data_IF_435773286549
#
_entry.id   IF_435773286549
#
_cell.length_a   1.000
_cell.length_b   1.000
_cell.length_c   1.000
_cell.angle_alpha   90.00
_cell.angle_beta   90.00
_cell.angle_gamma   90.00
#
_symmetry.space_group_name_H-M   'P 1'
#
loop_
_entity.id
_entity.type
_entity.pdbx_description
1 polymer ?
#
# COMPACT_ATOMS: atom_id res chain seq x y z
N UNK A 1 -9.35 11.84 -38.04
CA UNK A 1 -8.57 12.92 -36.63
C UNK A 1 -7.37 12.06 -35.81
N UNK A 2 -6.32 12.25 -36.34
CA UNK A 2 -5.11 11.75 -36.07
C UNK A 2 -4.37 12.00 -34.75
N UNK A 3 -4.43 10.71 -33.84
CA UNK A 3 -3.58 11.27 -32.85
C UNK A 3 -2.22 11.10 -32.33
N UNK A 4 -1.47 12.73 -32.15
CA UNK A 4 0.01 12.32 -31.98
C UNK A 4 0.48 11.55 -31.12
N UNK A 5 1.26 10.15 -31.36
CA UNK A 5 1.45 9.85 -30.52
C UNK A 5 2.98 10.42 -30.23
N UNK A 6 3.29 11.15 -28.63
CA UNK A 6 4.47 11.73 -28.67
C UNK A 6 5.46 10.73 -28.20
N UNK A 7 6.48 10.29 -29.15
CA UNK A 7 7.66 9.79 -29.01
C UNK A 7 8.44 10.16 -28.35
N UNK A 8 8.99 9.55 -27.29
CA UNK A 8 10.25 9.94 -26.03
C UNK A 8 11.46 8.95 -27.01
N UNK A 9 12.38 10.40 -27.99
CA UNK A 9 13.22 9.50 -28.11
C UNK A 9 14.63 9.15 -26.83
N UNK A 10 15.01 8.07 -27.38
CA UNK A 10 15.61 7.52 -26.58
C UNK A 10 17.00 7.91 -26.75
N UNK A 11 17.48 8.38 -26.03
CA UNK A 11 19.18 9.09 -26.55
C UNK A 11 19.90 7.81 -25.35
N UNK A 12 20.42 6.66 -26.19
CA UNK A 12 21.43 5.59 -25.83
C UNK A 12 22.66 6.45 -25.90
N UNK A 13 23.26 6.80 -24.61
CA UNK A 13 24.27 7.28 -24.46
C UNK A 13 25.12 6.14 -23.48
N UNK A 14 26.17 5.27 -24.33
CA UNK A 14 27.30 4.37 -24.62
C UNK A 14 28.46 5.46 -23.78
N UNK A 15 28.52 5.92 -22.80
CA UNK A 15 29.80 6.01 -22.42
C UNK A 15 30.35 5.42 -21.03
N UNK A 16 31.51 5.20 -21.27
CA UNK A 16 32.35 4.84 -20.39
C UNK A 16 32.37 6.09 -19.35
N UNK A 17 32.94 5.67 -17.73
CA UNK A 17 32.76 6.22 -16.88
C UNK A 17 33.74 7.48 -16.83
N UNK A 18 33.30 8.37 -16.85
CA UNK A 18 34.49 9.30 -16.55
C UNK A 18 34.01 9.94 -15.08
N UNK A 19 34.66 10.33 -14.28
CA UNK A 19 34.76 10.92 -12.90
C UNK A 19 34.01 12.14 -13.22
N UNK A 20 32.98 12.41 -13.35
CA UNK A 20 32.14 14.38 -13.31
C UNK A 20 31.08 13.83 -13.12
N UNK A 21 30.56 14.75 -11.67
CA UNK A 21 29.22 14.54 -11.16
C UNK A 21 28.32 15.03 -12.18
N UNK A 22 27.39 13.73 -11.97
CA UNK A 22 26.28 13.51 -13.12
C UNK A 22 24.88 14.33 -12.79
N UNK A 23 24.24 15.51 -13.49
CA UNK A 23 23.32 15.60 -13.31
C UNK A 23 22.45 15.46 -14.60
N UNK A 24 20.98 15.83 -14.48
CA UNK A 24 20.35 15.33 -15.64
C UNK A 24 19.54 14.06 -15.61
N UNK A 25 18.73 14.33 -17.13
CA UNK A 25 17.77 12.93 -17.08
C UNK A 25 18.73 11.66 -17.69
N UNK A 26 18.75 10.48 -16.89
CA UNK A 26 19.71 9.66 -18.03
C UNK A 26 18.95 8.34 -18.05
N UNK A 27 19.60 7.38 -18.49
CA UNK A 27 18.55 5.99 -18.54
C UNK A 27 19.94 5.04 -18.74
N UNK A 28 20.29 4.08 -17.23
CA UNK A 28 21.12 3.21 -17.18
C UNK A 28 21.06 2.39 -17.05
N UNK A 29 21.15 1.04 -17.96
CA UNK A 29 21.16 -0.42 -17.87
C UNK A 29 22.70 -0.68 -17.01
N UNK A 30 22.13 -1.29 -15.80
CA UNK A 30 23.03 -1.80 -15.45
C UNK A 30 23.69 -3.54 -15.70
N UNK A 31 24.77 -3.49 -16.03
CA UNK A 31 25.57 -4.70 -16.29
C UNK A 31 25.43 -5.69 -16.06
N UNK A 32 25.79 -7.15 -16.49
CA UNK A 32 25.88 -8.03 -16.01
C UNK A 32 26.12 -8.50 -14.43
N UNK A 33 25.17 -8.77 -13.52
CA UNK A 33 25.37 -8.76 -12.74
C UNK A 33 24.62 -8.03 -11.44
N UNK A 34 24.51 -6.59 -12.50
CA UNK A 34 23.35 -5.60 -11.59
C UNK A 34 22.01 -5.53 -11.56
N UNK A 35 21.49 -4.60 -11.19
CA UNK A 35 19.89 -4.55 -10.78
C UNK A 35 18.93 -4.12 -11.63
N UNK A 36 19.02 -4.53 -12.78
CA UNK A 36 17.99 -3.86 -13.74
C UNK A 36 18.01 -2.26 -14.12
N UNK A 37 17.25 -1.91 -14.45
CA UNK A 37 17.31 -0.53 -15.24
C UNK A 37 16.68 0.62 -14.55
N UNK A 38 17.08 2.00 -14.83
CA UNK A 38 17.06 3.21 -14.19
C UNK A 38 16.78 4.12 -15.00
N UNK A 39 15.34 4.88 -14.86
CA UNK A 39 15.39 5.94 -15.88
C UNK A 39 14.73 6.77 -15.70
N UNK A 40 15.29 8.22 -15.23
CA UNK A 40 15.02 8.99 -14.58
C UNK A 40 16.13 10.49 -14.55
N UNK A 41 16.09 11.61 -13.59
CA UNK A 41 16.29 12.35 -12.97
C UNK A 41 17.33 11.68 -11.86
N UNK A 42 18.66 12.46 -12.08
CA UNK A 42 19.91 12.07 -10.98
C UNK A 42 20.42 13.41 -10.97
N UNK A 43 21.16 13.42 -9.87
CA UNK A 43 21.61 15.12 -8.98
C UNK A 43 23.00 13.77 -8.11
N UNK A 44 24.03 14.39 -8.36
CA UNK A 44 25.60 13.76 -7.94
C UNK A 44 25.57 12.23 -8.18
N UNK A 45 25.24 12.03 -8.78
CA UNK A 45 25.22 10.28 -9.16
C UNK A 45 24.54 9.25 -8.29
N UNK A 46 23.16 10.31 -7.35
CA UNK A 46 22.30 9.57 -7.11
C UNK A 46 20.69 9.86 -7.81
N UNK A 47 19.47 8.69 -7.98
CA UNK A 47 18.70 8.58 -7.98
C UNK A 47 18.11 10.01 -7.57
N UNK A 48 17.58 11.29 -8.38
CA UNK A 48 16.65 11.93 -8.25
C UNK A 48 15.26 12.61 -8.79
N UNK A 49 14.24 13.12 -7.80
CA UNK A 49 13.24 13.64 -8.52
C UNK A 49 12.33 12.24 -9.20
N UNK A 50 11.39 12.65 -10.37
CA UNK A 50 11.12 11.24 -10.76
C UNK A 50 11.68 10.25 -11.45
N UNK A 51 11.30 9.32 -11.94
CA UNK A 51 12.26 8.06 -12.37
C UNK A 51 11.68 7.11 -12.32
N UNK A 52 11.81 5.62 -13.16
CA UNK A 52 11.21 4.65 -12.89
C UNK A 52 12.49 3.10 -13.10
N UNK A 53 12.22 2.67 -12.18
CA UNK A 53 13.42 1.50 -11.58
C UNK A 53 13.13 0.41 -11.83
N UNK A 54 13.55 -0.96 -12.86
CA UNK A 54 13.13 -1.65 -13.01
C UNK A 54 14.05 -2.67 -12.16
N UNK A 55 13.75 -4.10 -11.91
CA UNK A 55 14.33 -5.46 -11.60
C UNK A 55 14.67 -6.08 -12.60
N UNK A 56 15.46 -7.44 -12.46
CA UNK A 56 15.24 -8.51 -13.16
C UNK A 56 14.18 -8.95 -12.70
N UNK A 57 13.62 -9.40 -11.63
CA UNK A 57 12.93 -10.06 -11.08
C UNK A 57 10.75 -9.32 -11.56
N UNK A 58 11.25 -8.53 -12.52
CA UNK A 58 10.15 -7.71 -12.88
C UNK A 58 9.14 -6.93 -11.79
N UNK A 59 9.69 -6.61 -10.94
CA UNK A 59 9.26 -5.53 -10.18
C UNK A 59 10.43 -3.93 -11.01
N UNK A 60 9.16 -3.61 -10.56
CA UNK A 60 9.26 -1.62 -11.01
C UNK A 60 8.36 -0.63 -10.05
N UNK A 61 9.10 0.39 -10.01
CA UNK A 61 8.93 1.40 -9.05
C UNK A 61 9.18 2.30 -10.13
N UNK A 62 8.13 3.23 -9.96
CA UNK A 62 7.92 4.41 -10.94
C UNK A 62 7.23 5.39 -9.79
N UNK A 63 8.21 6.38 -9.67
CA UNK A 63 7.96 8.11 -8.84
C UNK A 63 8.97 8.54 -8.09
N UNK A 64 8.83 9.49 -7.31
CA UNK A 64 10.29 10.24 -6.82
C UNK A 64 10.83 9.38 -6.19
N UNK A 65 11.77 10.38 -6.18
CA UNK A 65 13.16 9.68 -5.48
C UNK A 65 13.93 10.97 -5.21
N UNK A 66 14.42 10.62 -4.12
CA UNK A 66 15.47 11.24 -2.88
C UNK A 66 16.93 10.63 -2.84
N UNK A 67 17.76 11.30 -2.79
CA UNK A 67 19.59 10.74 -2.46
C UNK A 67 19.90 9.56 -2.69
N UNK A 68 19.17 8.84 -4.28
CA UNK A 68 19.08 7.41 -4.05
C UNK A 68 17.31 6.45 -3.78
N UNK A 69 17.22 6.91 -2.80
CA UNK A 69 15.88 6.23 -2.12
C UNK A 69 14.63 6.98 -2.70
N UNK A 70 13.29 5.64 -2.76
CA UNK A 70 12.61 5.81 -3.11
C UNK A 70 11.67 7.06 -2.05
N UNK A 71 10.63 8.51 -2.21
CA UNK A 71 10.90 9.22 -1.79
C UNK A 71 9.52 9.81 -2.41
N UNK A 72 8.46 10.72 -1.94
CA UNK A 72 7.51 11.52 -2.16
C UNK A 72 6.28 10.19 -2.31
N UNK A 73 5.79 10.34 -3.93
CA UNK A 73 4.62 9.60 -4.27
C UNK A 73 5.08 8.64 -5.68
N UNK A 74 5.39 7.47 -5.43
CA UNK A 74 5.21 6.49 -6.40
C UNK A 74 4.28 5.31 -6.39
N UNK A 75 4.30 4.50 -7.15
CA UNK A 75 3.77 3.08 -7.55
C UNK A 75 4.92 2.14 -7.76
N UNK A 76 4.42 0.88 -7.13
CA UNK A 76 5.18 -0.03 -6.73
C UNK A 76 4.06 -1.33 -7.71
N UNK A 77 4.68 -1.89 -8.64
CA UNK A 77 4.05 -3.12 -9.74
C UNK A 77 5.24 -4.39 -10.03
N UNK A 78 4.76 -5.17 -10.27
CA UNK A 78 5.19 -6.67 -10.76
C UNK A 78 4.60 -6.95 -12.05
N UNK A 79 5.66 -7.06 -13.27
CA UNK A 79 5.71 -7.78 -14.30
C UNK A 79 6.32 -8.56 -14.49
N UNK A 80 5.21 -9.36 -14.97
CA UNK A 80 5.44 -11.10 -15.18
C UNK A 80 6.01 -11.26 -16.82
N UNK A 81 6.68 -12.84 -17.19
CA UNK A 81 7.28 -12.54 -18.22
C UNK A 81 6.21 -12.31 -19.32
N UNK A 82 5.06 -13.38 -19.11
CA UNK A 82 3.91 -13.00 -19.95
C UNK A 82 3.40 -12.02 -20.23
N UNK A 83 3.76 -10.31 -19.91
CA UNK A 83 3.48 -9.57 -19.62
C UNK A 83 2.16 -8.78 -19.36
N UNK A 84 2.04 -9.71 -17.70
CA UNK A 84 0.97 -9.51 -16.80
C UNK A 84 1.78 -8.71 -15.98
N UNK A 85 0.23 -7.51 -15.60
CA UNK A 85 1.20 -6.16 -14.49
C UNK A 85 0.16 -6.67 -13.35
N UNK A 86 0.78 -6.96 -12.36
CA UNK A 86 0.45 -7.00 -10.81
C UNK A 86 0.93 -5.48 -9.95
N UNK A 87 -0.34 -4.85 -9.61
CA UNK A 87 0.15 -3.97 -9.00
C UNK A 87 0.00 -4.16 -7.59
N UNK A 88 1.10 -3.47 -6.85
CA UNK A 88 1.41 -4.00 -5.28
C UNK A 88 1.31 -2.71 -4.12
N UNK A 89 1.80 -1.58 -4.58
CA UNK A 89 1.54 -0.14 -4.10
C UNK A 89 1.34 1.19 -4.70
N UNK A 90 0.64 1.53 -4.19
CA UNK A 90 0.54 3.00 -4.86
C UNK A 90 0.19 4.20 -3.53
N UNK A 91 1.13 5.31 -3.53
CA UNK A 91 0.84 6.12 -2.28
C UNK A 91 2.23 6.76 -2.01
N UNK A 92 2.84 7.00 -0.84
CA UNK A 92 3.95 8.00 0.03
C UNK A 92 5.10 6.84 0.72
N UNK A 93 6.05 7.60 0.12
CA UNK A 93 7.50 6.63 0.54
C UNK A 93 7.96 7.57 1.38
N UNK A 94 9.50 7.30 2.19
CA UNK A 94 10.18 7.93 2.75
C UNK A 94 11.29 7.03 2.92
N UNK A 95 12.41 7.03 2.89
CA UNK A 95 13.42 6.77 2.98
C UNK A 95 13.43 4.85 2.25
N UNK A 96 12.79 4.87 1.71
CA UNK A 96 12.60 3.26 0.66
C UNK A 96 11.58 2.64 1.60
N UNK A 97 10.94 3.23 2.58
CA UNK A 97 9.94 2.45 2.96
C UNK A 97 8.32 2.91 2.73
N UNK A 98 7.36 2.41 2.83
CA UNK A 98 5.92 2.99 2.28
C UNK A 98 5.48 4.52 3.76
N UNK A 99 5.21 5.24 3.71
CA UNK A 99 5.20 6.30 4.96
C UNK A 99 3.92 7.09 4.13
N UNK A 100 2.80 7.95 5.12
CA UNK A 100 1.93 8.38 4.72
C UNK A 100 0.54 7.70 4.24
N UNK A 101 -0.28 8.43 3.69
CA UNK A 101 -1.52 7.41 2.78
C UNK A 101 -0.86 6.85 1.51
N UNK A 102 -1.28 5.19 1.09
CA UNK A 102 -1.30 4.45 0.35
C UNK A 102 -2.23 3.14 0.45
N UNK A 103 -2.47 3.01 -1.11
CA UNK A 103 -3.07 1.87 -1.24
C UNK A 103 -2.28 0.57 -1.41
N UNK A 104 -2.22 -0.56 -0.61
CA UNK A 104 -1.50 -1.88 -1.10
C UNK A 104 -2.83 -3.13 -1.64
N UNK A 105 -1.97 -3.70 -2.82
CA UNK A 105 -2.50 -4.90 -3.38
C UNK A 105 -1.94 -6.00 -2.75
N UNK A 106 -2.94 -7.02 -2.28
CA UNK A 106 -2.12 -8.50 -1.53
C UNK A 106 -2.46 -9.37 -2.42
N UNK A 107 -1.21 -10.34 -2.85
CA UNK A 107 -1.70 -11.66 -3.58
C UNK A 107 -2.70 -12.58 -3.74
N UNK A 108 -3.42 -12.55 -2.34
CA UNK A 108 -5.01 -12.96 -2.11
C UNK A 108 -5.82 -12.56 -2.56
N UNK A 109 -5.98 -11.49 -3.32
CA UNK A 109 -6.48 -10.10 -3.84
C UNK A 109 -7.43 -8.97 -2.76
N UNK A 110 -6.90 -9.03 -1.26
CA UNK A 110 -7.14 -8.68 -0.26
C UNK A 110 -6.38 -7.23 -0.80
N UNK A 111 -7.39 -6.08 -0.35
CA UNK A 111 -6.96 -4.62 -0.46
C UNK A 111 -6.83 -3.84 0.46
N UNK A 112 -5.43 -3.21 1.31
CA UNK A 112 -5.45 -1.95 2.12
C UNK A 112 -5.42 -0.52 1.68
N UNK A 113 -6.55 0.37 2.12
CA UNK A 113 -6.14 1.51 1.90
C UNK A 113 -6.15 2.17 3.33
N UNK A 114 -4.92 3.24 3.28
CA UNK A 114 -4.60 3.76 4.52
C UNK A 114 -3.94 4.62 4.86
N UNK A 115 -3.32 4.86 6.30
CA UNK A 115 -1.94 5.34 6.41
C UNK A 115 -0.88 4.36 6.79
N UNK A 116 0.58 4.71 6.78
CA UNK A 116 1.22 3.87 6.75
C UNK A 116 2.72 4.67 7.54
N UNK A 117 3.42 4.07 8.35
CA UNK A 117 4.52 4.40 9.24
C UNK A 117 5.57 3.38 9.43
N UNK A 118 6.45 3.76 8.26
CA UNK A 118 7.89 2.40 8.26
C UNK A 118 7.58 1.21 7.56
N UNK A 119 6.43 1.36 6.89
CA UNK A 119 6.27 0.04 5.85
C UNK A 119 4.88 -1.15 6.79
N UNK A 120 4.74 0.05 7.70
CA UNK A 120 3.31 -0.89 8.69
C UNK A 120 2.28 0.15 8.63
N UNK A 121 0.78 -0.71 8.59
CA UNK A 121 -0.41 -0.24 8.45
C UNK A 121 -0.16 0.83 10.04
N UNK A 122 -0.53 2.04 9.85
CA UNK A 122 -0.25 2.94 11.04
C UNK A 122 -1.41 4.13 11.08
N UNK A 123 -2.35 4.61 11.99
CA UNK A 123 -3.56 5.17 12.08
C UNK A 123 -4.80 5.13 11.03
N UNK A 124 -5.84 5.76 10.53
CA UNK A 124 -6.54 5.22 10.21
C UNK A 124 -6.59 4.11 9.04
N UNK A 125 -7.28 3.00 8.18
CA UNK A 125 -7.63 2.65 7.50
C UNK A 125 -8.65 1.70 6.87
N UNK A 126 -8.51 1.41 5.92
CA UNK A 126 -9.75 0.46 5.62
C UNK A 126 -9.15 -1.00 4.99
N UNK A 127 -9.22 -2.12 5.01
CA UNK A 127 -8.98 -3.45 4.89
C UNK A 127 -10.24 -4.05 3.90
N UNK A 128 -9.84 -4.23 2.59
CA UNK A 128 -11.10 -5.03 1.81
C UNK A 128 -10.25 -6.85 1.89
N UNK A 129 -10.69 -7.33 2.73
CA UNK A 129 -10.39 -9.06 2.92
C UNK A 129 -10.80 -10.13 1.66
N UNK A 130 -10.00 -11.10 1.42
CA UNK A 130 -10.24 -11.84 -0.02
C UNK A 130 -11.58 -12.67 0.29
N UNK A 131 -11.93 -12.49 1.71
CA UNK A 131 -13.46 -13.23 1.96
C UNK A 131 -14.53 -11.93 2.09
N UNK A 132 -14.54 -11.58 1.59
CA UNK A 132 -15.81 -10.24 1.98
C UNK A 132 -15.97 -9.63 2.93
N UNK A 133 -15.17 -9.55 4.04
CA UNK A 133 -14.97 -8.77 4.99
C UNK A 133 -14.25 -7.51 5.10
N UNK A 134 -14.83 -6.56 5.92
CA UNK A 134 -14.34 -5.22 5.50
C UNK A 134 -13.86 -4.31 7.09
N UNK A 135 -12.66 -4.11 6.93
CA UNK A 135 -12.16 -3.38 8.31
C UNK A 135 -12.53 -1.81 8.01
N UNK A 136 -12.52 -1.20 8.75
CA UNK A 136 -12.36 0.63 8.78
C UNK A 136 -12.67 0.38 10.09
N UNK A 137 -10.97 1.35 10.38
CA UNK A 137 -10.95 1.70 11.87
C UNK A 137 -9.35 1.81 11.78
N UNK A 138 -8.64 1.84 13.14
CA UNK A 138 -7.63 2.37 13.69
C UNK A 138 -6.81 1.35 13.71
N UNK A 139 -5.67 1.25 13.14
CA UNK A 139 -3.93 0.54 12.90
C UNK A 139 -2.94 0.92 13.78
N UNK A 140 -2.49 -0.07 14.23
CA UNK A 140 -1.17 0.05 14.88
C UNK A 140 -0.60 -0.96 14.75
N UNK A 141 1.20 -0.94 14.06
CA UNK A 141 1.42 -1.55 13.79
C UNK A 141 0.99 -2.85 12.86
N UNK A 142 0.64 -3.07 11.86
CA UNK A 142 0.18 -3.97 11.00
C UNK A 142 -1.12 -4.55 11.94
N UNK A 143 -1.38 -4.02 13.20
CA UNK A 143 -2.92 -4.59 13.71
C UNK A 143 -3.62 -3.69 13.76
N UNK A 144 -5.38 -4.64 13.91
CA UNK A 144 -6.60 -3.39 14.07
C UNK A 144 -6.12 -3.29 15.48
N UNK A 145 -6.49 -1.67 16.00
CA UNK A 145 -6.31 -1.14 17.24
C UNK A 145 -7.79 -0.26 17.56
N UNK A 146 -7.57 0.46 18.87
CA UNK A 146 -8.84 1.51 18.88
C UNK A 146 -9.90 1.32 18.56
N UNK A 147 -10.55 2.45 17.74
CA UNK A 147 -11.58 2.57 17.29
C UNK A 147 -12.05 1.95 15.84
N UNK A 148 -12.98 0.68 15.37
CA UNK A 148 -13.47 0.30 14.00
C UNK A 148 -14.56 -0.51 14.05
N UNK A 149 -14.91 -0.55 12.99
CA UNK A 149 -16.26 -1.15 12.23
C UNK A 149 -15.43 -2.46 11.37
N UNK A 150 -16.19 -3.77 11.85
CA UNK A 150 -15.80 -5.02 11.13
C UNK A 150 -17.05 -5.33 10.69
N UNK A 151 -17.21 -5.01 9.63
CA UNK A 151 -18.05 -6.02 8.53
C UNK A 151 -18.00 -7.50 7.98
N UNK A 152 -18.35 -8.04 8.45
CA UNK A 152 -18.45 -9.52 7.70
C UNK A 152 -18.88 -9.63 6.67
N UNK A 153 -19.06 -10.99 5.68
CA UNK A 153 -19.26 -11.50 4.26
C UNK A 153 -20.82 -11.51 4.38
N UNK A 154 -21.55 -11.38 5.09
CA UNK A 154 -22.72 -12.24 5.30
C UNK A 154 -23.66 -10.47 5.75
N UNK A 155 -23.25 -8.98 5.65
CA UNK A 155 -23.43 -8.07 6.24
C UNK A 155 -23.69 -7.65 7.93
N UNK A 156 -23.19 -8.83 8.44
CA UNK A 156 -23.25 -8.39 9.62
C UNK A 156 -22.16 -7.39 10.36
N UNK A 157 -22.01 -6.54 11.50
CA UNK A 157 -21.27 -6.18 11.93
C UNK A 157 -20.89 -6.00 13.59
N UNK A 158 -19.41 -5.68 13.30
CA UNK A 158 -19.36 -5.14 14.62
C UNK A 158 -18.78 -4.01 14.79
N UNK A 159 -19.09 -3.11 15.71
CA UNK A 159 -18.35 -1.90 16.01
C UNK A 159 -18.13 -1.49 17.59
N UNK A 160 -16.72 -1.48 17.69
CA UNK A 160 -16.27 -1.28 18.99
C UNK A 160 -14.91 -1.01 19.07
N UNK A 161 -14.16 -1.54 19.94
CA UNK A 161 -12.78 -1.56 20.37
C UNK A 161 -12.19 -2.50 19.41
N UNK A 162 -10.63 -2.48 19.06
CA UNK A 162 -9.87 -3.52 18.87
C UNK A 162 -8.54 -3.39 19.36
N UNK A 163 -7.86 -4.33 20.25
CA UNK A 163 -6.48 -4.30 20.33
C UNK A 163 -6.26 -5.57 20.08
N UNK A 164 -4.43 -5.42 19.25
CA UNK A 164 -3.98 -6.20 18.83
C UNK A 164 -4.73 -7.34 17.68
N UNK A 165 -5.34 -6.87 16.95
CA UNK A 165 -5.79 -7.54 15.81
C UNK A 165 -7.66 -8.01 16.43
N UNK A 166 -7.63 -8.25 17.25
CA UNK A 166 -8.88 -9.09 18.26
C UNK A 166 -9.93 -7.62 18.80
N UNK A 167 -11.20 -8.19 18.65
CA UNK A 167 -12.28 -7.44 19.67
C UNK A 167 -11.75 -6.88 20.48
N UNK A 168 -12.33 -6.22 21.60
CA UNK A 168 -11.53 -6.15 23.00
C UNK A 168 -12.62 -4.56 23.32
N UNK A 169 -12.87 -4.67 24.89
CA UNK A 169 -13.77 -3.59 25.47
C UNK A 169 -14.81 -3.71 25.05
N UNK A 170 -15.65 -2.48 25.08
CA UNK A 170 -16.89 -1.93 24.95
C UNK A 170 -17.11 -2.42 23.26
N UNK A 171 -18.39 -2.06 22.70
CA UNK A 171 -18.84 -2.31 20.82
C UNK A 171 -20.27 -3.15 21.06
N UNK A 172 -20.48 -3.37 19.90
CA UNK A 172 -21.62 -3.97 19.76
C UNK A 172 -21.51 -4.53 18.35
N UNK A 173 -22.26 -6.01 18.73
CA UNK A 173 -22.62 -6.53 17.36
C UNK A 173 -23.96 -6.49 16.66
N UNK A 174 -23.81 -6.20 15.89
CA UNK A 174 -25.17 -6.09 14.77
C UNK A 174 -25.55 -6.97 14.38
N UNK A 175 -26.71 -8.04 14.36
CA UNK A 175 -26.75 -9.53 14.01
C UNK A 175 -27.87 -9.23 12.62
N UNK A 176 -28.34 -7.99 12.21
CA UNK A 176 -29.15 -7.91 11.13
C UNK A 176 -30.75 -7.89 12.25
N UNK A 177 -31.94 -7.75 11.04
CA UNK A 177 -32.84 -7.67 11.76
C UNK A 177 -33.60 -7.28 12.87
N UNK A 178 -32.49 -6.05 12.91
CA UNK A 178 -33.25 -4.89 14.28
C UNK A 178 -32.29 -5.69 15.67
N UNK A 179 -31.53 -6.63 15.34
CA UNK A 179 -31.35 -7.32 16.66
C UNK A 179 -30.05 -6.84 17.04
N UNK A 180 -29.35 -6.17 17.82
CA UNK A 180 -28.39 -5.67 18.40
C UNK A 180 -27.78 -6.04 19.62
N UNK A 181 -26.38 -6.86 19.82
CA UNK A 181 -25.80 -6.84 20.92
C UNK A 181 -24.72 -5.88 21.31
N UNK A 182 -25.33 -5.44 22.31
CA UNK A 182 -24.46 -4.70 23.32
C UNK A 182 -23.45 -5.38 24.44
N UNK A 183 -21.98 -5.51 24.29
CA UNK A 183 -21.48 -5.78 25.24
C UNK A 183 -19.94 -5.53 25.35
N UNK A 184 -19.09 -6.67 26.20
CA UNK A 184 -18.46 -6.21 26.60
C UNK A 184 -17.22 -7.35 26.03
N UNK A 185 -16.10 -7.09 25.04
CA UNK A 185 -15.17 -8.29 24.53
C UNK A 185 -13.86 -8.03 25.00
N UNK A 186 -13.13 -9.52 25.11
CA UNK A 186 -11.73 -9.49 25.11
C UNK A 186 -11.26 -10.61 24.36
N UNK A 187 -10.42 -10.36 23.57
CA UNK A 187 -9.72 -11.11 22.89
C UNK A 187 -11.15 -11.87 21.67
N UNK A 188 -11.74 -11.62 21.03
CA UNK A 188 -12.71 -11.80 19.92
C UNK A 188 -14.16 -12.62 21.16
N UNK A 189 -14.09 -13.12 22.34
CA UNK A 189 -15.10 -13.15 22.64
C UNK A 189 -15.89 -12.44 23.30
N UNK A 190 -17.13 -12.22 23.78
CA UNK A 190 -18.14 -11.52 24.37
C UNK A 190 -18.51 -12.05 25.67
N UNK A 191 -17.80 -11.40 26.73
CA UNK A 191 -17.58 -11.68 28.19
C UNK A 191 -18.98 -11.44 29.02
N UNK A 192 -19.59 -10.41 28.58
CA UNK A 192 -20.75 -9.63 28.77
C UNK A 192 -21.96 -9.23 27.59
N UNK A 193 -23.06 -9.21 27.55
CA UNK A 193 -23.89 -8.88 26.73
C UNK A 193 -25.34 -8.38 27.19
N UNK A 194 -26.29 -7.54 26.65
CA UNK A 194 -27.32 -7.20 25.98
C UNK A 194 -27.77 -7.52 24.68
N UNK A 195 -29.00 -8.10 24.92
CA UNK A 195 -29.43 -8.26 23.34
C UNK A 195 -30.33 -7.10 23.31
N UNK A 196 -30.89 -6.41 22.47
CA UNK A 196 -31.90 -5.29 22.28
C UNK A 196 -32.55 -6.16 20.64
N UNK A 197 -33.80 -5.98 21.18
CA UNK A 197 -34.50 -6.10 19.73
C UNK A 197 -34.93 -4.05 18.83
N UNK A 198 -34.93 -3.60 18.19
CA UNK A 198 -35.54 -2.68 18.02
C UNK A 198 -36.99 -2.56 17.42
N UNK A 199 -37.71 -1.98 18.06
CA UNK A 199 -38.94 -1.93 17.70
C UNK A 199 -39.09 -0.94 16.08
N UNK A 200 -39.38 -1.76 15.43
CA UNK A 200 -39.87 -0.27 14.02
C UNK A 200 -41.17 0.71 14.35
#
# INVERSE_FOLDING_TARGET
MTNPKRGWGSVVCNTSCHAGGGNGVRSLRYPAGGHGRYQGKWLRNQHHGYGVKSSRRGLVYEGQWQRGQRHGYGSMRRESPDGQVHRLYVGHWRHDKRSGEGKQYYDDGSVYFGQWQMNKRQGRGIHWYADRRVYVGEWLQDAMHGRGVLFSANGKRYVGEFQEGCKSGAGFFDHGQNRIQFGRWVQDICKSSLIRVLKQ
#
